data_IF_681443252397
#
_entry.id   IF_681443252397
#
_cell.length_a   1.000
_cell.length_b   1.000
_cell.length_c   1.000
_cell.angle_alpha   90.00
_cell.angle_beta   90.00
_cell.angle_gamma   90.00
#
_symmetry.space_group_name_H-M   'P 1'
#
loop_
_entity.id
_entity.type
_entity.pdbx_description
1 polymer ?
#
# COMPACT_ATOMS: atom_id res chain seq x y z
N UNK A 1 -9.20 11.53 7.11
CA UNK A 1 -8.55 11.94 6.02
C UNK A 1 -7.80 10.43 5.96
N UNK A 2 -8.08 9.36 5.34
CA UNK A 2 -7.62 7.70 4.70
C UNK A 2 -6.31 8.20 3.93
N UNK A 3 -5.00 9.05 4.96
CA UNK A 3 -3.84 9.26 3.99
C UNK A 3 -3.57 8.29 3.35
N UNK A 4 -2.83 8.06 2.29
CA UNK A 4 -2.07 7.27 1.39
C UNK A 4 -1.09 7.08 2.68
N UNK A 5 -1.33 5.13 2.59
CA UNK A 5 -0.38 4.76 3.37
C UNK A 5 0.56 3.94 2.64
N UNK A 6 2.38 4.10 2.95
CA UNK A 6 3.02 3.90 2.24
C UNK A 6 3.23 2.55 3.00
N UNK A 7 3.68 1.61 2.38
CA UNK A 7 4.07 0.48 2.84
C UNK A 7 5.07 -0.46 2.71
N UNK A 8 6.54 -0.63 3.60
CA UNK A 8 7.22 -0.90 3.13
C UNK A 8 7.59 -2.25 3.40
N UNK A 9 7.68 -3.43 2.48
CA UNK A 9 8.25 -4.86 2.81
C UNK A 9 9.56 -5.20 2.89
N UNK A 10 9.72 -5.58 4.32
CA UNK A 10 11.65 -5.65 4.10
C UNK A 10 11.85 -7.10 4.34
N UNK A 11 12.81 -8.15 3.52
CA UNK A 11 13.08 -9.16 3.93
C UNK A 11 13.94 -9.07 5.90
N UNK A 12 13.48 -10.44 6.23
CA UNK A 12 14.28 -10.53 7.45
C UNK A 12 15.45 -11.37 6.74
N UNK A 13 16.29 -10.47 7.22
CA UNK A 13 18.02 -10.89 7.38
C UNK A 13 18.04 -12.45 8.50
N UNK A 14 18.68 -13.18 7.78
CA UNK A 14 19.16 -14.53 8.94
C UNK A 14 19.83 -13.88 10.18
N UNK A 15 18.58 -14.57 11.28
CA UNK A 15 18.98 -13.95 12.53
C UNK A 15 20.28 -13.75 13.13
N UNK A 16 20.67 -12.37 13.04
CA UNK A 16 21.69 -12.82 14.28
C UNK A 16 21.15 -12.01 15.75
N UNK A 17 21.43 -13.01 16.91
CA UNK A 17 20.69 -13.51 18.03
C UNK A 17 21.26 -12.02 18.84
N UNK A 18 20.58 -10.76 18.95
CA UNK A 18 19.81 -10.41 20.31
C UNK A 18 18.68 -9.10 20.03
N UNK A 19 17.74 -9.25 20.64
CA UNK A 19 16.44 -8.51 20.30
C UNK A 19 16.70 -7.37 21.99
N UNK A 20 16.11 -6.26 21.98
CA UNK A 20 15.15 -6.31 22.98
C UNK A 20 13.79 -6.65 23.14
N UNK A 21 12.78 -6.74 24.36
CA UNK A 21 11.75 -7.06 24.83
C UNK A 21 10.74 -5.40 25.15
N UNK A 22 9.83 -5.43 23.88
CA UNK A 22 9.26 -4.03 24.47
C UNK A 22 7.29 -4.77 24.45
N UNK A 23 7.14 -4.15 25.77
CA UNK A 23 4.98 -4.89 25.90
C UNK A 23 4.14 -3.86 25.29
N UNK A 24 3.34 -5.25 25.09
CA UNK A 24 2.23 -4.92 23.72
C UNK A 24 1.08 -3.96 24.61
N UNK A 25 0.54 -3.54 24.45
CA UNK A 25 -0.52 -2.49 24.47
C UNK A 25 -1.70 -2.58 23.14
N UNK A 26 -3.17 -2.95 23.64
CA UNK A 26 -4.15 -3.88 22.77
C UNK A 26 -5.08 -2.54 22.81
N UNK A 27 -5.41 -2.57 21.85
CA UNK A 27 -6.39 -1.46 21.53
C UNK A 27 -7.17 -2.22 19.92
N UNK A 28 -8.27 -2.52 19.75
CA UNK A 28 -9.21 -3.16 18.92
C UNK A 28 -9.94 -2.37 17.61
N UNK A 29 -9.22 -2.19 16.21
CA UNK A 29 -9.97 -2.01 15.33
C UNK A 29 -9.70 -2.80 13.89
N UNK A 30 -10.22 -3.91 13.58
CA UNK A 30 -10.40 -4.90 12.51
C UNK A 30 -10.79 -4.23 11.20
N UNK A 31 -9.75 -3.51 10.35
CA UNK A 31 -9.86 -3.57 9.30
C UNK A 31 -9.80 -4.72 8.82
N UNK A 32 -9.32 -5.33 7.39
CA UNK A 32 -8.81 -6.36 7.10
C UNK A 32 -7.86 -6.29 6.30
N UNK A 33 -6.91 -6.49 7.36
CA UNK A 33 -6.06 -6.49 6.31
C UNK A 33 -5.26 -7.64 5.72
N UNK A 34 -4.81 -7.14 4.35
CA UNK A 34 -4.13 -8.41 3.54
C UNK A 34 -4.05 -9.23 4.02
N UNK A 35 -3.84 -10.35 4.33
CA UNK A 35 -3.17 -11.17 4.98
C UNK A 35 -2.21 -11.88 4.27
N UNK A 36 -1.10 -11.21 4.23
CA UNK A 36 0.40 -11.54 3.92
C UNK A 36 0.39 -13.37 4.16
N UNK A 37 0.51 -14.12 3.23
CA UNK A 37 0.47 -15.73 3.73
C UNK A 37 0.95 -16.35 4.68
N UNK A 38 0.68 -16.91 5.41
CA UNK A 38 1.23 -17.35 6.82
C UNK A 38 2.33 -17.47 6.79
N UNK A 39 3.20 -18.45 5.54
CA UNK A 39 4.47 -18.66 5.48
C UNK A 39 5.32 -17.43 5.05
N UNK A 40 4.35 -16.20 4.62
CA UNK A 40 5.41 -14.82 4.20
C UNK A 40 5.37 -13.93 5.61
N UNK A 41 4.99 -14.37 6.77
CA UNK A 41 4.81 -13.50 7.77
C UNK A 41 6.12 -13.86 8.33
N UNK A 42 6.97 -14.84 8.84
CA UNK A 42 8.55 -14.97 9.31
C UNK A 42 9.15 -14.52 8.11
N UNK A 43 9.31 -14.19 6.89
CA UNK A 43 10.54 -13.67 5.67
C UNK A 43 10.11 -12.11 5.99
N UNK A 44 9.07 -11.84 5.82
CA UNK A 44 8.79 -10.33 5.83
C UNK A 44 8.66 -9.40 6.96
N UNK A 45 9.17 -8.04 7.06
CA UNK A 45 8.29 -6.61 8.06
C UNK A 45 7.42 -6.18 7.22
N UNK A 46 5.91 -5.42 7.08
CA UNK A 46 5.34 -4.14 6.95
C UNK A 46 6.27 -3.26 7.94
N UNK A 47 6.35 -2.29 7.64
CA UNK A 47 6.72 -0.92 8.39
C UNK A 47 6.15 0.42 7.69
N UNK A 48 5.23 0.83 8.28
CA UNK A 48 4.36 2.00 7.74
C UNK A 48 5.64 3.53 7.55
N UNK A 49 5.67 3.94 6.74
CA UNK A 49 6.52 5.07 6.02
C UNK A 49 5.62 5.89 7.33
N UNK A 50 6.43 6.79 7.52
CA UNK A 50 5.91 8.13 7.58
C UNK A 50 5.93 9.06 6.38
N UNK A 51 4.21 9.81 6.86
CA UNK A 51 3.64 10.87 6.31
C UNK A 51 4.82 12.32 6.11
N UNK A 52 4.66 12.43 5.24
CA UNK A 52 5.89 13.77 4.54
C UNK A 52 4.95 14.89 5.33
N UNK A 53 5.17 15.89 5.88
CA UNK A 53 4.51 17.22 6.25
C UNK A 53 4.24 17.51 5.13
N UNK A 54 2.30 17.91 4.72
CA UNK A 54 1.88 18.45 3.74
C UNK A 54 0.94 19.75 4.15
N UNK A 55 0.87 20.81 3.02
CA UNK A 55 -0.42 21.69 3.47
C UNK A 55 -1.65 20.78 4.43
N UNK A 56 -2.00 21.71 5.01
CA UNK A 56 -3.53 21.48 6.08
C UNK A 56 -4.44 21.14 5.13
N UNK A 57 -5.60 20.17 5.20
CA UNK A 57 -7.04 20.32 4.46
C UNK A 57 -7.74 21.82 4.21
N UNK A 58 -7.66 22.38 5.61
CA UNK A 58 -7.58 23.69 5.17
C UNK A 58 -7.24 25.09 4.75
N UNK A 59 -5.56 25.02 4.59
CA UNK A 59 -5.46 25.68 3.99
C UNK A 59 -5.34 25.32 2.48
N UNK A 60 -5.49 24.41 2.42
CA UNK A 60 -5.13 23.77 0.37
C UNK A 60 -6.75 24.14 -0.21
N UNK A 61 -7.56 23.94 1.10
CA UNK A 61 -8.87 24.42 0.17
C UNK A 61 -9.54 25.80 0.23
N UNK A 62 -8.72 26.21 0.99
CA UNK A 62 -8.71 27.80 0.90
C UNK A 62 -8.59 28.63 0.22
N UNK A 63 -6.80 27.76 -0.15
CA UNK A 63 -5.80 28.62 -1.13
C UNK A 63 -6.55 28.05 -2.93
N UNK A 64 -7.39 26.92 -3.16
CA UNK A 64 -7.63 26.40 -4.10
C UNK A 64 -9.28 26.87 -4.20
N UNK A 65 -10.50 27.50 -3.42
CA UNK A 65 -11.52 28.39 -3.48
C UNK A 65 -11.36 29.67 -3.99
N UNK A 66 -10.14 29.83 -3.67
CA UNK A 66 -9.79 31.62 -3.47
C UNK A 66 -9.29 31.73 -5.06
N UNK A 67 -8.83 30.75 -6.02
CA UNK A 67 -8.36 30.82 -7.12
C UNK A 67 -9.52 31.39 -8.36
N UNK A 68 -8.98 31.65 -9.40
CA UNK A 68 -10.26 31.90 -10.55
C UNK A 68 -8.47 31.20 -11.92
N UNK A 69 -9.28 29.67 -12.34
CA UNK A 69 -10.52 29.03 -11.68
C UNK A 69 -10.95 28.33 -10.28
N UNK A 70 -11.25 28.16 -9.96
CA UNK A 70 -11.40 27.46 -8.72
C UNK A 70 -10.69 25.76 -8.82
N UNK A 71 -10.48 25.09 -8.00
CA UNK A 71 -9.66 24.40 -7.84
C UNK A 71 -8.97 23.52 -6.43
N UNK A 72 -10.09 21.99 -6.35
CA UNK A 72 -8.94 21.45 -4.95
C UNK A 72 -8.35 20.49 -5.67
N UNK A 73 -7.45 20.01 -4.81
CA UNK A 73 -6.19 18.69 -4.68
C UNK A 73 -7.32 17.32 -4.76
N UNK A 74 -7.27 16.45 -5.96
CA UNK A 74 -8.02 15.10 -5.97
C UNK A 74 -7.65 14.35 -4.70
N UNK A 75 -6.17 14.30 -3.94
CA UNK A 75 -5.73 13.84 -2.74
C UNK A 75 -7.12 13.69 -1.89
N UNK A 76 -7.65 14.83 -1.33
CA UNK A 76 -9.17 14.60 -0.69
C UNK A 76 -10.51 13.87 -1.35
N UNK A 77 -10.66 13.15 -2.40
CA UNK A 77 -11.46 12.44 -2.63
C UNK A 77 -11.35 11.24 -2.24
N UNK A 78 -10.13 11.34 -1.25
CA UNK A 78 -10.11 9.54 -0.90
C UNK A 78 -9.86 9.58 0.51
N UNK A 79 -10.84 10.08 1.33
CA UNK A 79 -11.74 9.55 2.43
C UNK A 79 -12.49 7.98 2.79
N UNK A 80 -13.22 8.03 3.89
CA UNK A 80 -13.46 6.80 3.78
C UNK A 80 -14.52 6.60 2.77
N UNK A 81 -15.49 7.04 2.76
CA UNK A 81 -16.75 7.02 1.58
C UNK A 81 -15.35 7.04 0.01
N UNK A 82 -14.92 7.87 -0.25
CA UNK A 82 -14.47 8.34 -1.55
C UNK A 82 -13.78 7.25 -1.56
N UNK A 83 -12.83 6.44 -0.99
CA UNK A 83 -12.64 5.58 -0.85
C UNK A 83 -13.04 3.55 -1.08
N UNK A 84 -14.35 3.85 -0.44
CA UNK A 84 -14.76 2.91 -0.90
C UNK A 84 -15.84 3.19 -2.39
N UNK A 85 -16.23 4.54 -2.89
CA UNK A 85 -16.41 4.48 -4.01
C UNK A 85 -15.44 4.38 -5.69
N UNK A 86 -13.95 4.56 -4.99
CA UNK A 86 -12.83 4.14 -6.01
C UNK A 86 -13.07 3.43 -6.03
N UNK A 87 -12.61 2.29 -5.18
CA UNK A 87 -12.94 0.37 -5.16
C UNK A 87 -14.54 0.17 -6.17
N UNK A 88 -15.02 0.64 -5.87
CA UNK A 88 -16.61 0.36 -6.47
C UNK A 88 -16.35 0.59 -8.19
N UNK A 89 -15.73 1.78 -7.94
CA UNK A 89 -15.14 2.16 -9.38
C UNK A 89 -14.30 1.23 -10.52
N UNK A 90 -13.46 0.41 -9.66
CA UNK A 90 -12.30 -0.32 -10.15
C UNK A 90 -13.08 -1.64 -10.66
N UNK A 91 -14.02 -1.94 -10.53
CA UNK A 91 -15.06 -3.09 -10.63
C UNK A 91 -15.99 -2.53 -12.41
N UNK A 92 -15.87 -1.04 -12.47
CA UNK A 92 -17.04 -1.01 -13.76
C UNK A 92 -16.17 -1.13 -14.26
N UNK A 93 -17.33 -1.98 -15.40
CA UNK A 93 -16.80 -2.30 -17.23
C UNK A 93 -16.01 -1.26 -18.10
N UNK A 94 -16.39 -0.25 -17.71
CA UNK A 94 -15.82 1.40 -18.49
C UNK A 94 -14.47 1.77 -17.72
N UNK A 95 -13.89 1.17 -16.49
CA UNK A 95 -12.88 1.22 -16.13
C UNK A 95 -11.97 0.39 -16.06
N UNK A 96 -11.35 0.10 -17.21
CA UNK A 96 -10.33 -1.62 -17.15
C UNK A 96 -9.14 -1.13 -16.94
N UNK A 97 -8.82 -0.28 -15.75
CA UNK A 97 -7.43 0.17 -15.63
C UNK A 97 -6.79 -1.12 -14.66
N UNK A 98 -7.28 -1.28 -13.75
CA UNK A 98 -7.46 -1.70 -12.74
C UNK A 98 -7.37 -3.35 -12.50
N UNK A 99 -8.28 -3.73 -13.58
CA UNK A 99 -8.13 -4.86 -14.88
C UNK A 99 -7.03 -5.35 -15.38
N UNK A 100 -6.67 -4.21 -16.28
CA UNK A 100 -6.04 -4.34 -16.99
C UNK A 100 -4.24 -4.30 -16.19
N UNK A 101 -4.19 -3.56 -14.93
CA UNK A 101 -2.69 -4.02 -14.36
C UNK A 101 -2.67 -5.01 -13.43
N UNK A 102 -4.15 -5.56 -12.99
CA UNK A 102 -4.08 -7.07 -12.40
C UNK A 102 -3.60 -8.17 -13.08
N UNK A 103 -4.06 -7.89 -14.82
CA UNK A 103 -3.41 -9.16 -15.70
C UNK A 103 -2.66 -8.94 -16.34
N UNK A 104 -1.83 -7.79 -16.27
CA UNK A 104 -0.39 -7.83 -15.93
C UNK A 104 0.89 -8.26 -15.25
N UNK A 105 0.25 -7.88 -14.37
CA UNK A 105 1.11 -8.68 -12.47
C UNK A 105 0.68 -10.03 -12.80
N UNK A 106 -0.44 -10.59 -12.57
CA UNK A 106 -0.95 -12.29 -12.85
C UNK A 106 0.22 -13.02 -13.33
N UNK A 107 0.54 -11.79 -15.34
CA UNK A 107 1.15 -12.62 -16.15
C UNK A 107 2.87 -12.52 -15.78
N UNK A 108 2.80 -11.63 -15.55
CA UNK A 108 4.61 -11.07 -14.95
C UNK A 108 5.20 -11.13 -13.56
N UNK A 109 4.68 -11.25 -12.90
CA UNK A 109 5.04 -11.04 -11.74
C UNK A 109 6.20 -11.77 -11.33
N UNK A 110 6.28 -13.84 -11.77
CA UNK A 110 7.30 -14.20 -11.66
C UNK A 110 8.47 -13.52 -12.17
N UNK A 111 8.15 -12.95 -13.47
CA UNK A 111 9.30 -12.47 -13.80
C UNK A 111 10.41 -11.20 -13.66
N UNK A 112 9.39 -11.01 -12.81
CA UNK A 112 9.70 -9.16 -12.30
C UNK A 112 10.20 -9.89 -10.99
N UNK A 113 10.21 -10.58 -10.21
CA UNK A 113 10.51 -11.17 -9.03
C UNK A 113 11.95 -11.48 -9.35
N UNK A 114 12.09 -12.44 -10.51
CA UNK A 114 13.37 -12.61 -10.76
C UNK A 114 14.56 -11.86 -11.10
N UNK A 115 14.30 -10.89 -11.32
CA UNK A 115 15.04 -9.66 -11.36
C UNK A 115 15.80 -9.20 -10.52
N UNK A 116 15.17 -9.15 -8.77
CA UNK A 116 15.49 -8.54 -8.00
C UNK A 116 16.04 -9.48 -6.98
N UNK A 117 17.64 -9.49 -6.23
CA UNK A 117 17.78 -9.94 -5.27
C UNK A 117 16.73 -10.65 -4.20
N UNK A 118 17.54 -11.79 -3.44
CA UNK A 118 16.24 -11.84 -2.03
C UNK A 118 16.17 -11.01 -1.44
N UNK A 119 17.30 -9.78 -0.91
CA UNK A 119 16.98 -8.69 0.38
C UNK A 119 16.68 -7.78 -0.25
N UNK A 120 15.72 -7.29 -1.39
CA UNK A 120 15.12 -6.22 -2.15
C UNK A 120 14.07 -5.80 -1.12
N UNK A 121 13.84 -4.71 -1.20
CA UNK A 121 12.91 -3.82 -0.06
C UNK A 121 11.77 -3.34 -1.48
N UNK A 122 10.60 -4.07 -1.21
CA UNK A 122 9.57 -3.39 -2.12
C UNK A 122 8.84 -2.16 -1.15
N UNK A 123 8.23 -1.29 -1.91
CA UNK A 123 8.12 -0.17 -1.16
C UNK A 123 6.65 -0.03 -2.54
N UNK A 124 5.41 0.11 -1.80
CA UNK A 124 4.19 0.24 -2.19
C UNK A 124 4.14 2.02 -2.01
N UNK A 125 3.67 2.51 -2.81
CA UNK A 125 3.00 4.49 -2.82
C UNK A 125 1.41 4.37 -2.97
N UNK A 126 1.25 4.44 -1.66
CA UNK A 126 -0.65 5.01 -1.94
C UNK A 126 -0.97 3.43 -1.68
N UNK A 127 -1.07 2.64 -0.51
CA UNK A 127 -1.47 1.16 -0.89
C UNK A 127 -2.62 0.60 -1.02
N UNK A 128 -3.62 1.46 -0.65
CA UNK A 128 -4.79 1.01 -1.25
C UNK A 128 -5.19 -0.50 -0.70
N UNK A 129 -6.07 -1.21 -1.00
CA UNK A 129 -6.15 -2.49 -0.33
C UNK A 129 -4.97 -3.67 -0.37
N UNK A 130 -4.05 -3.24 -1.09
CA UNK A 130 -2.98 -3.89 -1.27
C UNK A 130 -2.77 -5.07 -2.29
N UNK A 131 -4.02 -5.31 -2.84
CA UNK A 131 -4.71 -6.63 -3.32
C UNK A 131 -3.51 -7.02 -5.06
N UNK A 132 -2.93 -5.70 -5.33
CA UNK A 132 -2.27 -6.05 -6.52
C UNK A 132 -0.81 -6.16 -5.62
N UNK A 133 -0.31 -5.56 -5.13
CA UNK A 133 1.35 -6.02 -4.19
C UNK A 133 1.13 -7.45 -3.51
N UNK A 134 -0.12 -7.94 -3.27
CA UNK A 134 0.23 -9.47 -3.06
C UNK A 134 0.78 -10.60 -3.55
N UNK A 135 0.03 -10.19 -5.36
CA UNK A 135 0.85 -10.94 -6.67
C UNK A 135 2.72 -10.86 -6.54
N UNK A 136 3.39 -9.14 -6.24
CA UNK A 136 4.55 -9.38 -6.57
C UNK A 136 4.69 -10.14 -5.36
N UNK A 137 4.61 -10.33 -4.08
CA UNK A 137 5.58 -10.77 -2.76
C UNK A 137 5.24 -12.04 -3.01
N UNK A 138 4.03 -12.58 -3.41
CA UNK A 138 3.81 -14.16 -3.70
C UNK A 138 4.81 -14.78 -4.25
N UNK A 139 5.03 -13.88 -5.47
CA UNK A 139 5.98 -14.65 -6.42
C UNK A 139 7.18 -14.35 -6.44
N UNK A 140 7.77 -13.40 -5.78
CA UNK A 140 8.61 -13.18 -4.52
C UNK A 140 9.65 -14.36 -3.96
N UNK A 141 8.14 -14.62 -2.93
CA UNK A 141 8.49 -15.70 -2.01
C UNK A 141 8.92 -17.27 -3.00
N UNK A 142 7.90 -17.57 -4.08
CA UNK A 142 8.37 -18.58 -4.82
C UNK A 142 9.59 -18.85 -5.03
N UNK A 143 10.28 -17.42 -5.63
CA UNK A 143 11.62 -17.12 -6.56
C UNK A 143 12.33 -17.52 -5.49
N UNK A 144 12.33 -17.40 -3.77
CA UNK A 144 13.53 -17.29 -2.91
C UNK A 144 13.50 -17.93 -2.18
#
# INVERSE_FOLDING_TARGET
>A
MVGFRSIVVRPRGRRDSRGPRGRRHASPVRSEVSVIPAAAQNRFRLIEGEQLQSESFAEAVEAGLSRDPKRLDCRFFYDETGSLLFEQICELPEYYLTRSEREILEARSGEIARRFPSDTVLVELGSGSSAKTDLLISAWIAEH
#
